data_IF_409124963808
#
_entry.id   IF_409124963808
#
_cell.length_a   1.000
_cell.length_b   1.000
_cell.length_c   1.000
_cell.angle_alpha   90.00
_cell.angle_beta   90.00
_cell.angle_gamma   90.00
#
_symmetry.space_group_name_H-M   'P 1'
#
loop_
_entity.id
_entity.type
_entity.pdbx_description
1 polymer ?
#
# COMPACT_ATOMS: atom_id res chain seq x y z
N UNK A 1 -6.90 23.62 16.75
CA UNK A 1 -7.21 21.86 16.51
C UNK A 1 -7.19 21.03 15.33
N UNK A 2 -6.00 21.05 14.52
CA UNK A 2 -6.29 19.91 13.59
C UNK A 2 -6.19 18.61 13.77
N UNK A 3 -7.74 18.11 13.79
CA UNK A 3 -8.36 16.99 14.10
C UNK A 3 -7.59 15.83 14.16
N UNK A 4 -7.42 14.83 14.56
CA UNK A 4 -6.83 13.62 14.36
C UNK A 4 -7.44 12.92 13.08
N UNK A 5 -6.75 13.01 11.84
CA UNK A 5 -7.52 12.14 10.78
C UNK A 5 -6.89 10.50 10.96
N UNK A 6 -7.85 9.92 10.86
CA UNK A 6 -7.67 8.66 10.74
C UNK A 6 -6.99 8.08 9.67
N UNK A 7 -6.60 6.80 10.19
CA UNK A 7 -5.35 6.61 8.79
C UNK A 7 -5.71 5.95 7.49
N UNK A 8 -7.58 5.78 7.83
CA UNK A 8 -8.23 5.35 6.65
C UNK A 8 -7.75 6.81 5.71
N UNK A 9 -8.25 7.66 6.42
CA UNK A 9 -8.90 8.84 5.59
C UNK A 9 -7.69 9.84 4.77
N UNK A 10 -6.43 9.59 5.73
CA UNK A 10 -5.24 10.23 5.47
C UNK A 10 -4.76 8.94 3.87
N UNK A 11 -4.83 7.71 3.83
CA UNK A 11 -4.52 6.75 2.96
C UNK A 11 -5.86 7.36 1.54
N UNK A 12 -7.20 7.56 2.02
CA UNK A 12 -7.87 8.07 0.76
C UNK A 12 -7.34 9.15 0.67
N UNK A 13 -7.33 10.09 1.45
CA UNK A 13 -6.78 11.44 0.82
C UNK A 13 -5.35 11.39 0.09
N UNK A 14 -4.31 10.32 0.21
CA UNK A 14 -3.25 10.56 -0.41
C UNK A 14 -3.37 9.71 -2.08
N UNK A 15 -4.36 8.56 -2.11
CA UNK A 15 -5.05 8.33 -3.60
C UNK A 15 -5.67 9.21 -4.06
N UNK A 16 -6.30 10.21 -3.71
CA UNK A 16 -6.95 11.61 -4.77
C UNK A 16 -5.94 12.17 -5.08
N UNK A 17 -4.89 12.84 -4.18
CA UNK A 17 -4.00 13.89 -4.70
C UNK A 17 -3.04 13.02 -5.32
N UNK A 18 -2.65 12.05 -5.80
CA UNK A 18 -2.08 11.61 -6.44
C UNK A 18 -2.95 11.04 -8.05
N UNK A 19 -4.29 11.21 -7.85
CA UNK A 19 -4.67 10.93 -8.89
C UNK A 19 -5.27 12.21 -9.48
N UNK A 20 -5.30 13.56 -8.70
CA UNK A 20 -5.52 14.58 -9.03
C UNK A 20 -4.47 15.77 -9.00
N UNK A 21 -3.29 15.25 -8.86
CA UNK A 21 -1.89 15.60 -8.91
C UNK A 21 -1.63 16.90 -8.70
N UNK A 22 -2.33 17.12 -6.97
CA UNK A 22 -2.49 18.09 -6.37
C UNK A 22 -1.27 17.53 -5.26
N UNK A 23 -0.07 18.56 -5.77
CA UNK A 23 1.11 18.43 -4.92
C UNK A 23 1.28 18.60 -3.29
N UNK A 24 0.54 19.82 -3.20
CA UNK A 24 0.06 20.57 -1.92
C UNK A 24 -0.90 19.35 -1.25
N UNK A 25 -1.66 18.59 -1.59
CA UNK A 25 -2.40 18.34 -0.97
C UNK A 25 -1.86 16.56 -0.38
N UNK A 26 -0.76 16.37 -1.15
CA UNK A 26 -0.12 15.04 -1.27
C UNK A 26 1.05 15.19 0.24
N UNK A 27 1.29 16.61 0.33
CA UNK A 27 2.67 17.18 1.02
C UNK A 27 2.01 17.32 2.42
N UNK A 28 1.02 18.23 2.43
CA UNK A 28 0.35 17.52 3.87
C UNK A 28 -0.17 16.37 4.37
N UNK A 29 -0.46 15.41 3.75
CA UNK A 29 -1.19 14.57 3.69
C UNK A 29 0.09 13.17 3.95
N UNK A 30 1.36 13.43 3.55
CA UNK A 30 2.40 12.75 3.85
C UNK A 30 3.55 13.74 5.43
N UNK A 31 2.86 14.72 5.93
CA UNK A 31 3.27 15.77 6.98
C UNK A 31 2.46 14.69 8.00
N UNK A 32 1.11 14.57 7.81
CA UNK A 32 0.55 13.82 8.57
C UNK A 32 0.87 12.42 8.89
N UNK A 33 1.46 12.08 8.19
CA UNK A 33 2.49 10.31 8.64
C UNK A 33 3.47 11.01 9.18
N UNK A 34 4.51 11.58 9.62
CA UNK A 34 5.24 11.58 10.09
C UNK A 34 5.29 12.48 11.71
N UNK A 35 4.39 13.13 11.49
CA UNK A 35 4.20 13.89 13.18
C UNK A 35 3.75 12.73 13.96
N UNK A 36 3.41 11.42 13.64
CA UNK A 36 2.62 10.77 14.67
C UNK A 36 3.65 10.03 15.62
N UNK A 37 4.86 10.46 15.79
CA UNK A 37 5.69 10.44 17.11
C UNK A 37 5.68 8.72 17.54
N UNK A 38 5.49 8.58 18.81
CA UNK A 38 5.55 7.34 19.15
C UNK A 38 4.49 6.01 18.41
N UNK A 39 3.67 7.03 18.30
CA UNK A 39 2.50 6.25 17.18
C UNK A 39 2.51 5.75 15.71
N UNK A 40 3.94 6.00 15.59
CA UNK A 40 4.38 6.27 13.99
C UNK A 40 3.89 4.57 12.83
N UNK A 41 4.62 3.56 13.81
CA UNK A 41 4.76 2.21 13.63
C UNK A 41 3.09 1.40 13.28
N UNK A 42 1.85 1.92 14.01
CA UNK A 42 0.66 2.00 14.43
C UNK A 42 -0.01 2.80 13.30
N UNK A 43 0.72 3.87 13.22
CA UNK A 43 -0.17 4.82 12.53
C UNK A 43 0.02 4.33 10.80
N UNK A 44 1.41 4.11 10.42
CA UNK A 44 1.70 3.69 8.77
C UNK A 44 1.21 2.29 8.89
N UNK A 45 1.03 1.63 9.54
CA UNK A 45 0.18 -0.09 9.35
C UNK A 45 -0.71 0.29 9.12
N UNK A 46 -1.76 1.05 10.01
CA UNK A 46 -3.48 1.01 9.55
C UNK A 46 -3.17 1.99 8.05
N UNK A 47 -2.50 2.83 7.57
CA UNK A 47 -2.61 3.53 6.43
C UNK A 47 -2.28 2.10 5.48
N UNK A 48 -1.03 1.60 5.51
CA UNK A 48 -0.89 0.89 4.45
C UNK A 48 -1.79 -0.55 4.37
N UNK A 49 -2.20 -0.50 5.45
CA UNK A 49 -3.66 -1.31 5.33
C UNK A 49 -4.76 -1.19 4.53
N UNK A 50 -4.69 -0.08 4.70
CA UNK A 50 -6.24 0.47 4.00
C UNK A 50 -5.57 0.59 2.34
N UNK A 51 -4.27 1.43 1.88
CA UNK A 51 -4.16 1.59 0.54
C UNK A 51 -4.24 0.17 -0.09
N UNK A 52 -3.24 -0.63 0.77
CA UNK A 52 -3.63 -2.51 0.16
C UNK A 52 -5.45 -2.90 -0.34
N UNK A 53 -6.08 -2.96 0.82
CA UNK A 53 -7.73 -2.73 0.84
C UNK A 53 -8.36 -2.04 -0.67
N UNK A 54 -7.92 -0.67 -0.35
CA UNK A 54 -8.39 -0.23 -1.78
C UNK A 54 -7.54 -0.55 -3.06
N UNK A 55 -6.37 -0.82 -2.84
CA UNK A 55 -5.58 -1.44 -4.19
C UNK A 55 -6.73 -2.95 -4.34
N UNK A 56 -6.76 -4.09 -3.69
CA UNK A 56 -7.27 -5.38 -3.73
C UNK A 56 -9.09 -5.10 -4.29
N UNK A 57 -9.15 -4.11 -3.46
CA UNK A 57 -10.92 -3.94 -4.01
C UNK A 57 -11.09 -3.79 -5.63
N UNK A 58 -10.14 -2.58 -5.98
CA UNK A 58 -10.16 -2.21 -7.09
C UNK A 58 -10.11 -3.26 -8.36
N UNK A 59 -8.46 -4.58 -7.69
CA UNK A 59 -8.31 -5.40 -8.56
C UNK A 59 -9.71 -6.25 -8.80
N UNK A 60 -10.35 -6.49 -7.85
CA UNK A 60 -11.95 -7.62 -6.95
C UNK A 60 -12.26 -7.29 -8.21
N UNK A 61 -12.76 -6.27 -8.62
CA UNK A 61 -14.21 -5.01 -9.04
C UNK A 61 -14.04 -5.64 -10.74
N UNK A 62 -12.43 -4.84 -10.90
CA UNK A 62 -12.08 -4.75 -12.48
C UNK A 62 -12.13 -6.45 -12.74
N UNK A 63 -11.79 -7.75 -12.07
CA UNK A 63 -11.83 -9.33 -12.41
C UNK A 63 -13.22 -9.73 -12.32
N UNK A 64 -13.95 -9.68 -11.88
CA UNK A 64 -15.13 -9.69 -11.03
C UNK A 64 -14.70 -11.11 -10.40
N UNK A 65 -16.04 -12.23 -10.49
CA UNK A 65 -15.97 -13.49 -9.59
C UNK A 65 -14.71 -14.19 -9.77
N UNK A 66 -13.94 -14.03 -8.62
CA UNK A 66 -12.87 -15.04 -8.51
C UNK A 66 -13.10 -16.41 -8.10
N UNK A 67 -12.91 -17.71 -8.77
CA UNK A 67 -12.89 -18.91 -9.02
C UNK A 67 -12.18 -19.52 -7.89
N UNK A 68 -12.43 -20.77 -6.86
CA UNK A 68 -11.11 -21.13 -6.01
C UNK A 68 -9.78 -21.82 -7.02
N UNK A 69 -9.68 -21.77 -8.36
CA UNK A 69 -9.02 -21.65 -8.58
C UNK A 69 -7.83 -20.63 -8.96
N UNK A 70 -8.22 -19.63 -8.48
CA UNK A 70 -7.39 -18.44 -9.47
C UNK A 70 -6.31 -17.64 -8.19
N UNK A 71 -5.10 -17.90 -8.89
CA UNK A 71 -4.22 -17.46 -7.84
C UNK A 71 -3.92 -16.02 -8.25
N UNK A 72 -3.02 -15.22 -7.32
CA UNK A 72 -2.72 -13.68 -8.05
C UNK A 72 -1.28 -14.00 -8.03
N UNK A 73 -0.52 -13.79 -8.72
CA UNK A 73 0.97 -13.32 -8.94
C UNK A 73 1.22 -11.97 -8.99
N UNK A 74 2.79 -11.54 -8.49
CA UNK A 74 3.09 -10.17 -9.23
C UNK A 74 4.33 -10.50 -9.84
N UNK A 75 4.51 -9.78 -10.93
CA UNK A 75 5.43 -9.35 -11.76
C UNK A 75 6.33 -8.29 -11.21
N UNK A 76 7.31 -8.21 -10.50
CA UNK A 76 8.16 -7.11 -10.12
C UNK A 76 9.35 -6.77 -10.95
N UNK A 77 9.77 -5.76 -11.71
CA UNK A 77 10.58 -5.46 -12.04
C UNK A 77 11.18 -4.07 -11.32
N UNK A 78 12.92 -3.88 -11.35
CA UNK A 78 13.24 -2.75 -11.10
C UNK A 78 13.39 -1.38 -12.24
N UNK A 79 14.06 -0.36 -12.12
CA UNK A 79 14.28 1.11 -12.65
C UNK A 79 14.41 0.47 -14.00
N UNK A 80 15.30 -0.65 -14.35
CA UNK A 80 15.67 -0.88 -15.96
C UNK A 80 15.16 -1.76 -16.68
N UNK A 81 13.70 -2.28 -15.75
CA UNK A 81 12.84 -3.04 -16.39
C UNK A 81 12.92 -4.55 -16.02
N UNK A 82 14.42 -4.81 -15.77
CA UNK A 82 14.75 -5.97 -14.94
C UNK A 82 13.46 -7.14 -14.08
N UNK A 83 13.43 -8.37 -14.12
CA UNK A 83 12.40 -9.16 -13.56
C UNK A 83 13.56 -9.38 -12.43
N UNK A 84 12.98 -8.94 -10.95
CA UNK A 84 13.37 -9.25 -9.50
C UNK A 84 12.33 -9.78 -8.61
N UNK A 85 13.37 -10.96 -8.02
CA UNK A 85 12.37 -11.76 -6.80
C UNK A 85 11.88 -11.12 -5.73
N UNK A 86 11.00 -11.21 -5.01
CA UNK A 86 10.36 -11.24 -4.04
C UNK A 86 11.35 -11.19 -2.90
N UNK A 87 11.52 -12.05 -3.33
CA UNK A 87 12.75 -12.50 -2.31
C UNK A 87 14.21 -11.80 -1.73
N UNK A 88 14.57 -10.91 -3.17
CA UNK A 88 15.92 -10.21 -3.27
C UNK A 88 15.38 -8.28 -2.45
N UNK A 89 13.95 -8.56 -2.70
CA UNK A 89 13.55 -7.08 -1.94
C UNK A 89 14.29 -6.95 -0.60
N UNK A 90 14.27 -5.56 0.07
CA UNK A 90 14.66 -5.46 1.29
C UNK A 90 13.46 -6.03 2.32
N UNK A 91 13.58 -6.32 3.61
CA UNK A 91 12.65 -6.92 4.30
C UNK A 91 11.46 -6.43 4.08
N UNK A 92 11.38 -5.32 4.76
CA UNK A 92 9.90 -4.03 4.61
C UNK A 92 9.20 -3.98 3.41
N UNK A 93 9.63 -4.18 2.01
CA UNK A 93 9.27 -3.88 1.15
C UNK A 93 8.54 -5.38 0.30
N UNK A 94 9.68 -6.46 0.55
CA UNK A 94 8.84 -7.93 0.44
C UNK A 94 8.29 -8.38 1.47
N UNK A 95 7.80 -7.66 2.71
CA UNK A 95 6.89 -8.08 3.60
C UNK A 95 5.17 -7.02 3.11
N UNK A 96 5.48 -5.64 2.47
CA UNK A 96 4.24 -5.05 1.98
C UNK A 96 3.81 -5.72 0.85
N UNK A 97 4.54 -6.35 -0.34
CA UNK A 97 4.28 -7.40 -1.26
C UNK A 97 3.57 -8.61 -1.27
N UNK A 98 4.08 -8.80 -0.39
CA UNK A 98 3.36 -9.93 0.48
C UNK A 98 2.32 -9.95 1.21
N UNK A 99 1.80 -8.76 1.95
CA UNK A 99 0.84 -8.30 2.09
C UNK A 99 -0.49 -8.58 1.47
N UNK A 100 -0.47 -7.50 0.41
CA UNK A 100 -1.16 -7.71 -0.72
C UNK A 100 -1.09 -9.09 -1.44
N UNK A 101 -0.37 -9.61 -1.88
CA UNK A 101 -0.59 -10.77 -2.37
C UNK A 101 -1.42 -11.84 -1.41
N UNK A 102 -1.24 -11.81 -0.41
CA UNK A 102 -1.75 -12.44 0.73
C UNK A 102 -3.27 -11.62 0.76
N UNK A 103 -3.76 -10.57 0.66
CA UNK A 103 -5.00 -10.10 0.67
C UNK A 103 -5.39 -10.47 -0.38
N UNK A 104 -5.16 -10.42 -1.81
CA UNK A 104 -5.64 -10.62 -2.89
C UNK A 104 -6.12 -12.52 -3.03
N UNK A 105 -5.15 -12.89 -2.58
CA UNK A 105 -5.09 -14.35 -2.25
C UNK A 105 -6.16 -14.89 -1.71
N UNK A 106 -6.89 -14.39 -0.46
CA UNK A 106 -7.86 -14.65 0.40
C UNK A 106 -7.47 -15.02 1.87
N UNK A 107 -6.07 -14.78 2.39
CA UNK A 107 -5.26 -14.77 3.60
C UNK A 107 -5.04 -13.80 4.06
N UNK A 108 -6.08 -13.17 5.11
CA UNK A 108 -6.15 -11.96 5.95
C UNK A 108 -5.22 -11.78 6.77
N UNK A 109 -4.96 -13.27 7.69
CA UNK A 109 -3.98 -13.56 8.76
C UNK A 109 -3.04 -13.52 8.16
N UNK A 110 -1.98 -14.01 7.08
CA UNK A 110 -1.03 -13.81 6.41
C UNK A 110 -0.37 -12.18 5.86
N UNK A 111 -1.97 -11.55 5.76
CA UNK A 111 -1.81 -10.57 5.13
C UNK A 111 -1.47 -9.28 6.43
N UNK A 112 -2.37 -9.61 7.97
CA UNK A 112 -2.11 -8.69 8.81
C UNK A 112 -0.34 -9.45 9.26
N UNK A 113 0.22 -10.56 9.40
CA UNK A 113 1.00 -11.29 9.85
C UNK A 113 2.03 -10.16 8.74
N UNK A 114 2.37 -10.13 7.74
CA UNK A 114 2.98 -9.48 7.17
C UNK A 114 3.11 -7.87 7.57
N UNK A 115 1.81 -7.35 7.01
CA UNK A 115 1.96 -5.97 7.56
C UNK A 115 2.85 -5.04 8.80
N UNK A 116 2.84 -6.34 9.80
CA UNK A 116 3.17 -6.27 11.50
C UNK A 116 4.69 -6.22 11.32
N UNK A 117 5.40 -6.98 10.12
CA UNK A 117 6.62 -7.34 9.89
C UNK A 117 7.41 -5.86 8.85
N UNK A 118 6.16 -5.60 8.00
CA UNK A 118 6.37 -4.10 7.33
C UNK A 118 6.73 -2.94 7.80
N UNK A 119 6.30 -3.12 9.11
CA UNK A 119 6.24 -1.69 9.93
C UNK A 119 7.54 -1.74 11.43
N UNK A 120 8.34 -3.03 11.55
CA UNK A 120 8.57 -3.26 12.43
C UNK A 120 9.93 -2.34 11.93
N UNK A 121 10.37 -1.87 13.46
CA UNK A 121 11.14 -1.18 13.67
C UNK A 121 11.38 0.16 12.86
N UNK A 122 10.66 1.17 12.57
CA UNK A 122 10.35 2.31 11.87
C UNK A 122 10.72 3.38 12.09
N UNK A 123 11.30 4.23 11.68
CA UNK A 123 11.89 5.67 12.12
C UNK A 123 10.72 6.04 10.89
N UNK A 124 10.89 7.87 10.83
CA UNK A 124 10.03 8.43 9.90
C UNK A 124 10.40 8.50 8.50
N UNK A 125 11.71 8.26 7.98
CA UNK A 125 11.79 8.10 6.99
C UNK A 125 11.49 6.76 6.04
N UNK A 126 11.55 5.12 7.24
CA UNK A 126 11.01 4.46 6.22
C UNK A 126 9.57 4.05 6.45
N UNK A 127 8.84 4.76 7.29
CA UNK A 127 7.66 5.19 7.04
C UNK A 127 7.05 5.73 6.11
N UNK A 128 7.54 6.98 5.67
CA UNK A 128 7.52 7.28 4.90
C UNK A 128 7.29 6.43 3.61
N UNK A 129 8.33 5.82 3.29
CA UNK A 129 8.85 4.77 2.26
C UNK A 129 8.03 3.75 2.23
N UNK A 130 7.17 2.92 3.75
CA UNK A 130 6.55 1.90 3.42
C UNK A 130 5.27 2.84 2.90
N UNK A 131 4.58 4.18 3.01
CA UNK A 131 3.62 4.51 2.73
C UNK A 131 3.46 4.90 1.41
N UNK A 132 4.71 5.47 0.43
CA UNK A 132 5.07 5.92 -0.83
C UNK A 132 4.90 4.95 -1.40
N UNK A 133 5.53 3.55 -1.37
CA UNK A 133 5.72 1.87 -1.78
C UNK A 133 4.21 1.81 -2.00
N UNK A 134 3.02 1.70 -1.19
CA UNK A 134 1.65 1.38 -1.11
C UNK A 134 1.19 2.00 -2.19
N UNK A 135 1.20 3.53 -1.49
CA UNK A 135 0.05 4.14 -2.16
C UNK A 135 1.13 4.02 -4.22
N UNK A 136 2.60 4.14 -4.13
CA UNK A 136 2.56 3.59 -5.78
C UNK A 136 1.88 2.64 -6.51
N UNK A 137 2.31 1.54 -5.20
CA UNK A 137 1.44 -0.34 -6.08
C UNK A 137 -0.24 0.20 -6.41
N UNK A 138 -0.96 1.13 -5.26
CA UNK A 138 -2.48 1.09 -5.49
C UNK A 138 -2.91 1.73 -6.31
N UNK A 139 -1.63 2.92 -6.44
CA UNK A 139 -2.39 3.95 -7.89
C UNK A 139 -2.30 3.60 -9.33
N UNK A 140 -0.91 2.28 -9.45
CA UNK A 140 -0.57 1.90 -10.63
C UNK A 140 -1.84 0.48 -10.89
N UNK A 141 -2.30 -0.34 -9.55
CA UNK A 141 -3.46 -0.94 -9.95
C UNK A 141 -4.88 -0.58 -10.59
N UNK A 142 -5.25 0.49 -9.84
CA UNK A 142 -6.61 1.53 -9.91
C UNK A 142 -6.41 2.37 -11.23
N UNK A 143 -5.17 2.24 -11.70
CA UNK A 143 -4.83 3.04 -13.35
C UNK A 143 -5.29 1.89 -13.86
N UNK A 144 -4.37 0.92 -13.72
CA UNK A 144 -4.20 -0.67 -14.59
C UNK A 144 -5.92 -1.07 -14.73
N UNK A 145 -6.89 -1.29 -14.02
CA UNK A 145 -8.56 -1.28 -13.57
C UNK A 145 -8.87 -0.29 -14.57
N UNK A 146 -8.75 0.79 -14.38
CA UNK A 146 -9.22 2.11 -15.30
C UNK A 146 -9.33 1.47 -16.80
N UNK A 147 -8.06 1.32 -17.50
CA UNK A 147 -7.19 1.17 -19.13
C UNK A 147 -8.44 0.04 -19.26
N UNK A 148 -8.68 -1.34 -17.95
CA UNK A 148 -8.88 -2.67 -18.52
C UNK A 148 -10.46 -3.01 -18.75
N UNK A 149 -11.11 -1.62 -18.68
CA UNK A 149 -12.33 -1.73 -18.97
C UNK A 149 -13.24 -0.93 -20.54
#
# INVERSE_FOLDING_TARGET
MRGERTAQATAHQLVHCVLDSDSDGLTDALEVVVVQGDRLADYVREVVAELIQVATTAMRDTIGPTTDTMAFGVDLRDDTDDPVAIDDLVPQSRATVRALLADLNGSPEDARFQLDLAVRELDPLTGLDAVRRALTMTVALIQWTGEAR
#
